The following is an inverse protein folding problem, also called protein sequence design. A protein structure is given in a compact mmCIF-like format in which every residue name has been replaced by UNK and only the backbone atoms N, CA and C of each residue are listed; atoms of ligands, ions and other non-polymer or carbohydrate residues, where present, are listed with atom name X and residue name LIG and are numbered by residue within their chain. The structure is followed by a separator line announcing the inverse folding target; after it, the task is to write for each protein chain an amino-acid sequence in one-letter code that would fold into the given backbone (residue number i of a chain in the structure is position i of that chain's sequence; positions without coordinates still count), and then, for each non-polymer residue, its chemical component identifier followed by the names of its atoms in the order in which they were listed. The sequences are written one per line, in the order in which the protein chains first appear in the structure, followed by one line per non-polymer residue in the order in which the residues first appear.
data_IF_516314834099
#
_entry.id   IF_516314834099
#
_cell.length_a   1.000
_cell.length_b   1.000
_cell.length_c   1.000
_cell.angle_alpha   90.00
_cell.angle_beta   90.00
_cell.angle_gamma   90.00
#
_symmetry.space_group_name_H-M   'P 1'
#
loop_
_entity.id
_entity.type
_entity.pdbx_description
1 polymer ?
#
# COMPACT_ATOMS: atom_id res chain seq x y z
N UNK A 1 15.17 -16.46 10.84
CA UNK A 1 13.66 -16.61 9.35
C UNK A 1 13.10 -15.01 9.66
N UNK A 2 13.80 -14.37 7.89
CA UNK A 2 12.70 -13.31 7.41
C UNK A 2 11.43 -13.46 7.62
N UNK A 3 10.80 -11.54 8.28
CA UNK A 3 9.37 -11.90 7.84
C UNK A 3 9.18 -11.45 6.47
N UNK A 4 8.37 -11.58 6.05
CA UNK A 4 7.63 -11.62 4.54
C UNK A 4 7.74 -10.19 4.66
N UNK A 5 7.97 -9.57 3.51
CA UNK A 5 7.72 -7.77 3.18
C UNK A 5 6.35 -7.65 3.30
N UNK A 6 6.36 -6.52 3.84
CA UNK A 6 5.17 -5.32 3.31
C UNK A 6 5.17 -4.80 2.47
N UNK A 7 3.78 -5.25 1.81
CA UNK A 7 3.80 -4.93 0.67
C UNK A 7 2.79 -3.40 0.71
N UNK A 8 3.20 -2.02 -0.19
CA UNK A 8 2.79 -0.99 0.05
C UNK A 8 2.56 -0.24 -1.57
N UNK A 9 0.60 -0.56 -1.69
CA UNK A 9 -0.08 -0.23 -3.22
C UNK A 9 0.18 1.93 -2.56
N UNK A 10 1.02 2.43 -3.61
CA UNK A 10 0.80 3.52 -3.72
C UNK A 10 0.39 4.08 -5.26
N UNK A 11 0.25 5.69 -5.44
CA UNK A 11 0.54 6.70 -6.76
C UNK A 11 1.64 7.65 -6.45
N UNK A 12 1.76 8.35 -7.28
CA UNK A 12 2.65 9.36 -7.52
C UNK A 12 2.42 10.70 -7.19
N UNK A 13 2.82 11.02 -6.07
CA UNK A 13 2.50 12.21 -5.67
C UNK A 13 1.23 12.41 -4.52
N UNK A 14 0.97 11.08 -4.16
CA UNK A 14 0.34 10.92 -2.43
C UNK A 14 0.98 11.01 -1.56
N UNK A 15 0.65 12.64 -0.61
CA UNK A 15 1.16 12.69 0.65
C UNK A 15 0.60 11.29 1.54
N UNK A 16 -0.46 11.14 1.86
CA UNK A 16 -0.73 9.75 2.20
C UNK A 16 0.00 8.49 2.07
N UNK A 17 0.21 8.38 0.72
CA UNK A 17 1.42 7.13 0.41
C UNK A 17 2.97 7.25 1.39
N UNK A 18 3.13 8.69 1.28
CA UNK A 18 4.41 8.79 1.83
C UNK A 18 4.38 8.97 3.25
N UNK A 19 3.12 9.42 4.13
CA UNK A 19 2.90 9.34 5.39
C UNK A 19 3.52 7.74 5.87
N UNK A 20 2.62 6.62 5.07
CA UNK A 20 2.78 5.37 5.44
C UNK A 20 4.18 5.04 5.08
N UNK A 21 4.66 5.18 4.05
CA UNK A 21 6.33 4.83 3.58
C UNK A 21 7.21 5.16 4.55
N UNK A 22 7.07 6.12 5.44
CA UNK A 22 7.72 6.61 6.20
C UNK A 22 7.72 6.27 7.82
N UNK A 23 6.05 6.05 8.29
CA UNK A 23 6.00 5.01 9.40
C UNK A 23 6.53 3.55 9.11
N UNK A 24 6.58 2.90 7.69
CA UNK A 24 7.01 1.61 7.94
C UNK A 24 8.41 1.54 8.11
N UNK A 25 9.00 2.50 7.41
CA UNK A 25 10.43 2.53 7.14
C UNK A 25 11.39 2.54 8.48
N UNK A 26 10.22 3.48 9.68
CA UNK A 26 10.76 3.75 11.02
C UNK A 26 10.68 2.69 12.16
N UNK A 27 9.92 1.55 11.60
CA UNK A 27 9.46 0.31 11.98
C UNK A 27 10.50 -0.60 11.80
N UNK A 28 11.44 -0.54 10.48
CA UNK A 28 12.28 -1.16 10.32
C UNK A 28 12.05 -2.41 9.57
N UNK A 29 10.98 -2.22 8.96
CA UNK A 29 10.03 -3.25 7.72
C UNK A 29 10.31 -3.13 6.34
N UNK A 30 10.59 -3.91 5.96
CA UNK A 30 10.69 -4.39 4.29
C UNK A 30 9.96 -4.14 3.57
N UNK A 31 9.95 -2.68 3.01
CA UNK A 31 8.59 -2.75 2.60
C UNK A 31 9.30 -2.63 0.54
N UNK A 32 8.09 -3.27 -0.05
CA UNK A 32 7.57 -3.68 -1.43
C UNK A 32 6.65 -2.16 -1.69
N UNK A 33 7.13 -1.12 -2.89
CA UNK A 33 6.31 -0.28 -2.85
C UNK A 33 5.91 -0.75 -4.57
N UNK A 34 4.56 -0.59 -4.81
CA UNK A 34 3.79 -1.24 -5.98
C UNK A 34 2.96 0.17 -6.32
N UNK A 35 3.43 0.87 -7.42
CA UNK A 35 2.78 2.13 -8.07
C UNK A 35 1.94 1.43 -8.60
N UNK A 36 0.77 1.44 -8.91
CA UNK A 36 -0.73 1.07 -9.30
C UNK A 36 -0.92 1.94 -10.64
N UNK A 37 -0.17 2.59 -10.91
CA UNK A 37 -0.42 3.71 -12.20
C UNK A 37 0.50 3.21 -13.37
N UNK A 38 1.57 2.82 -12.95
CA UNK A 38 2.69 2.35 -13.50
C UNK A 38 2.56 0.97 -13.71
N UNK A 39 1.88 0.13 -12.69
CA UNK A 39 1.66 -1.05 -12.94
C UNK A 39 -0.05 -1.30 -13.33
N UNK A 40 -0.52 -0.98 -14.19
CA UNK A 40 -2.30 -0.90 -13.53
C UNK A 40 -2.66 -2.35 -13.81
N UNK A 41 -1.55 -3.39 -14.23
CA UNK A 41 -2.43 -4.75 -13.99
C UNK A 41 -2.41 -5.63 -12.43
N UNK A 42 -2.25 -4.85 -11.05
CA UNK A 42 -2.09 -5.42 -9.63
C UNK A 42 -3.44 -4.13 -9.53
N UNK A 43 -4.08 -3.51 -10.67
CA UNK A 43 -5.42 -2.85 -9.87
C UNK A 43 -6.73 -3.91 -9.27
N UNK A 44 -7.15 -4.80 -10.29
CA UNK A 44 -7.84 -6.16 -9.72
C UNK A 44 -7.39 -6.66 -8.67
N UNK A 45 -5.98 -7.20 -7.92
CA UNK A 45 -5.81 -7.19 -7.07
C UNK A 45 -5.85 -6.23 -5.98
N UNK A 46 -5.55 -5.01 -6.11
CA UNK A 46 -6.07 -3.92 -5.21
C UNK A 46 -7.16 -4.04 -4.89
N UNK A 47 -8.36 -4.26 -5.97
CA UNK A 47 -9.50 -3.80 -5.45
C UNK A 47 -10.28 -4.87 -4.76
N UNK A 48 -9.75 -6.20 -4.64
CA UNK A 48 -10.15 -7.32 -4.01
C UNK A 48 -9.81 -6.85 -2.68
N UNK A 49 -8.79 -6.21 -2.76
CA UNK A 49 -8.26 -6.17 -1.17
C UNK A 49 -8.59 -5.07 0.12
N UNK A 50 -9.40 -3.94 -0.84
CA UNK A 50 -9.98 -2.89 -0.72
C UNK A 50 -11.33 -2.78 -0.59
N UNK A 51 -11.96 -4.05 -1.31
CA UNK A 51 -13.53 -4.43 -1.03
C UNK A 51 -14.06 -3.37 -2.29
N UNK A 52 -13.57 -3.47 -3.70
CA UNK A 52 -14.12 -2.57 -4.77
C UNK A 52 -13.68 -0.76 -4.61
N UNK A 53 -12.77 -0.78 -3.35
CA UNK A 53 -12.27 0.72 -3.92
C UNK A 53 -11.33 0.87 -4.66
N UNK A 54 -11.07 1.99 -4.98
CA UNK A 54 -10.19 2.76 -5.77
C UNK A 54 -8.90 3.44 -4.93
N UNK A 55 -8.61 3.39 -4.05
CA UNK A 55 -7.72 4.33 -2.98
C UNK A 55 -6.37 3.39 -2.99
N UNK A 56 -5.85 4.52 -2.40
CA UNK A 56 -4.47 3.85 -1.97
C UNK A 56 -3.78 5.07 -0.87
N UNK A 57 -3.17 4.51 0.18
CA UNK A 57 -2.48 3.58 0.42
C UNK A 57 -3.12 2.32 0.28
N UNK A 58 -2.39 1.16 0.37
CA UNK A 58 -3.26 0.03 1.12
C UNK A 58 -1.79 -0.88 1.23
N UNK A 59 -1.95 -1.55 2.56
CA UNK A 59 -0.29 -1.92 3.28
C UNK A 59 -0.99 -3.45 3.67
N UNK A 60 -0.66 -4.44 3.41
CA UNK A 60 -0.23 -5.62 2.91
C UNK A 60 0.52 -6.04 4.10
N UNK A 61 0.48 -6.87 5.46
CA UNK A 61 1.61 -7.05 6.09
C UNK A 61 1.28 -8.78 6.84
N UNK A 62 1.97 -9.05 5.92
CA UNK A 62 1.42 -10.79 6.31
C UNK A 62 0.12 -10.72 5.91
N UNK A 63 -0.84 -11.60 7.30
CA UNK A 63 -2.19 -11.60 7.27
C UNK A 63 -3.14 -10.24 7.26
N UNK A 64 -3.01 -9.12 7.15
CA UNK A 64 -3.10 -8.03 7.94
C UNK A 64 -3.02 -7.14 6.71
N UNK A 65 -4.59 -6.29 6.54
CA UNK A 65 -4.85 -5.61 5.48
C UNK A 65 -5.16 -4.66 5.91
N UNK A 66 -4.50 -3.39 5.87
CA UNK A 66 -4.94 -1.93 6.16
C UNK A 66 -5.17 -0.93 4.40
N UNK A 67 -6.26 -0.48 5.14
CA UNK A 67 -6.86 0.45 3.57
C UNK A 67 -7.02 1.71 4.20
N UNK A 68 -6.09 2.80 3.40
CA UNK A 68 -6.05 3.93 4.33
C UNK A 68 -6.05 4.58 5.35
N UNK A 69 -5.50 3.92 6.11
CA UNK A 69 -5.61 3.37 7.78
C UNK A 69 -5.46 5.23 7.99
N UNK A 70 -5.05 6.58 7.90
CA UNK A 70 -4.95 7.58 8.18
C UNK A 70 -5.34 8.24 7.15
N UNK A 71 -6.11 7.53 6.42
CA UNK A 71 -6.53 8.80 5.39
C UNK A 71 -6.20 8.10 3.29
N UNK A 72 -6.43 8.55 2.78
CA UNK A 72 -5.83 8.07 1.84
C UNK A 72 -6.78 9.01 0.03
N UNK A 73 -5.85 8.55 -1.17
CA UNK A 73 -6.06 9.22 -2.11
C UNK A 73 -7.13 8.06 -3.32
N UNK A 74 -8.19 8.52 -3.82
CA UNK A 74 -8.48 7.60 -5.00
C UNK A 74 -7.92 7.78 -6.66
N UNK A 75 -7.79 7.00 -7.12
CA UNK A 75 -7.03 7.15 -8.25
C UNK A 75 -7.86 6.39 -9.78
#
# INVERSE_FOLDING_TARGET
MAAPPVLLYVVPDCSHCARQRAALAARGADVREIDVRARPEVIPELMKLTGGRRIVPVIVDGGNIRVAPDGGSAF
#
